data_IF_140335038380
#
_entry.id   IF_140335038380
#
_cell.length_a   1.000
_cell.length_b   1.000
_cell.length_c   1.000
_cell.angle_alpha   90.00
_cell.angle_beta   90.00
_cell.angle_gamma   90.00
#
_symmetry.space_group_name_H-M   'P 1'
#
loop_
_entity.id
_entity.type
_entity.pdbx_description
1 polymer ?
#
# COMPACT_ATOMS: atom_id res chain seq x y z
N UNK A 1 -3.16 -28.81 -6.28
CA UNK A 1 -3.71 -27.34 -5.34
C UNK A 1 -3.73 -26.45 -6.53
N UNK A 2 -4.78 -25.88 -6.07
CA UNK A 2 -5.48 -24.67 -7.22
C UNK A 2 -5.12 -23.36 -6.02
N UNK A 3 -3.72 -23.36 -7.25
CA UNK A 3 -3.17 -21.63 -6.48
C UNK A 3 -3.96 -20.24 -7.07
N UNK A 4 -4.00 -20.23 -5.50
CA UNK A 4 -4.46 -18.67 -5.52
C UNK A 4 -4.17 -17.77 -6.43
N UNK A 5 -5.77 -17.39 -7.44
CA UNK A 5 -5.46 -17.00 -8.03
C UNK A 5 -4.70 -15.50 -8.52
N UNK A 6 -4.38 -15.21 -9.40
CA UNK A 6 -2.77 -14.65 -9.61
C UNK A 6 -3.84 -12.68 -10.33
N UNK A 7 -4.93 -13.07 -10.50
CA UNK A 7 -6.16 -12.31 -10.90
C UNK A 7 -6.59 -11.68 -9.80
N UNK A 8 -5.78 -10.23 -9.37
CA UNK A 8 -6.46 -8.62 -8.80
C UNK A 8 -6.81 -9.09 -7.61
N UNK A 9 -5.92 -8.53 -6.39
CA UNK A 9 -5.78 -7.58 -5.16
C UNK A 9 -6.73 -6.57 -5.29
N UNK A 10 -7.41 -6.61 -4.56
CA UNK A 10 -8.51 -5.65 -4.33
C UNK A 10 -8.44 -4.67 -3.25
N UNK A 11 -9.30 -3.36 -3.06
CA UNK A 11 -8.96 -2.58 -2.14
C UNK A 11 -10.87 -2.35 -1.47
N UNK A 12 -11.05 -3.18 -0.90
CA UNK A 12 -13.04 -3.57 -0.58
C UNK A 12 -13.51 -2.27 0.72
N UNK A 13 -14.30 -1.54 0.26
CA UNK A 13 -14.87 -0.21 1.22
C UNK A 13 -16.42 -1.29 2.09
N UNK A 14 -16.51 -1.52 2.90
CA UNK A 14 -17.68 -2.07 3.40
C UNK A 14 -18.56 -1.03 4.47
N UNK A 15 -19.43 -0.97 4.67
CA UNK A 15 -20.61 -0.47 5.52
C UNK A 15 -20.59 -1.13 6.99
N UNK A 16 -20.70 -0.80 7.70
CA UNK A 16 -20.30 -1.61 8.96
C UNK A 16 -21.88 -1.84 9.70
N UNK A 17 -22.43 -0.31 9.24
CA UNK A 17 -23.97 -0.44 9.70
C UNK A 17 -24.98 -0.90 9.03
N UNK A 18 -24.90 -1.27 7.89
CA UNK A 18 -25.80 -1.90 7.17
C UNK A 18 -25.21 -3.47 6.52
N UNK A 19 -24.87 -4.42 7.60
CA UNK A 19 -24.64 -5.51 7.32
C UNK A 19 -23.66 -5.75 6.66
N UNK A 20 -22.19 -5.05 6.86
CA UNK A 20 -21.50 -5.44 5.96
C UNK A 20 -21.46 -5.41 4.92
N UNK A 21 -22.45 -4.97 3.77
CA UNK A 21 -22.38 -4.64 2.86
C UNK A 21 -21.22 -4.32 1.81
N UNK A 22 -20.00 -4.43 0.88
CA UNK A 22 -19.78 -3.81 -0.06
C UNK A 22 -20.11 -2.63 -0.53
N UNK A 23 -19.59 -1.74 -0.25
CA UNK A 23 -20.33 -0.40 -0.90
C UNK A 23 -19.04 0.13 -2.29
N UNK A 24 -17.63 -0.08 -2.12
CA UNK A 24 -16.84 -0.18 -3.28
C UNK A 24 -15.93 -1.18 -3.20
N UNK A 25 -15.19 -1.42 -4.23
CA UNK A 25 -14.22 -2.05 -4.92
C UNK A 25 -13.24 -1.38 -5.55
N UNK A 26 -11.88 -1.60 -5.70
CA UNK A 26 -10.82 -1.10 -6.50
C UNK A 26 -9.70 -2.10 -6.56
N UNK A 27 -9.58 -2.88 -8.17
CA UNK A 27 -8.78 -4.08 -8.57
C UNK A 27 -7.31 -2.72 -8.66
N UNK A 28 -6.61 -3.55 -7.68
CA UNK A 28 -4.81 -3.06 -7.66
C UNK A 28 -4.24 -4.24 -8.55
N UNK A 29 -3.72 -4.09 -9.36
CA UNK A 29 -2.82 -5.13 -10.30
C UNK A 29 -1.72 -5.16 -9.76
N UNK A 30 -1.85 -5.75 -8.81
CA UNK A 30 -0.86 -6.68 -7.57
C UNK A 30 -1.03 -7.96 -8.02
N UNK A 31 -0.09 -8.62 -7.61
CA UNK A 31 0.41 -10.09 -7.08
C UNK A 31 -0.32 -10.12 -5.59
N UNK A 32 -0.06 -9.13 -4.48
CA UNK A 32 -0.72 -9.68 -3.33
C UNK A 32 -0.44 -8.36 -2.45
N UNK A 33 -1.44 -7.29 -2.18
CA UNK A 33 -1.38 -6.71 -1.02
C UNK A 33 -1.03 -7.48 0.41
N UNK A 34 -0.15 -7.01 0.82
CA UNK A 34 0.80 -7.65 1.74
C UNK A 34 0.33 -6.40 3.78
N UNK A 35 0.24 -5.09 3.13
CA UNK A 35 -0.56 -4.40 4.24
C UNK A 35 -1.32 -3.35 3.69
N UNK A 36 -2.48 -2.82 4.50
CA UNK A 36 -3.20 -1.66 4.20
C UNK A 36 -3.41 -0.67 5.73
N UNK A 37 -3.29 0.98 5.81
CA UNK A 37 -2.45 1.60 6.50
C UNK A 37 -3.82 2.78 5.94
N UNK A 38 -5.00 3.14 6.77
CA UNK A 38 -5.86 4.43 6.72
C UNK A 38 -4.65 5.30 7.34
N UNK A 39 -4.45 6.41 6.32
CA UNK A 39 -3.99 7.55 6.74
C UNK A 39 -4.57 8.86 7.32
N UNK A 40 -5.49 8.66 6.06
CA UNK A 40 -6.75 9.91 7.04
C UNK A 40 -8.41 9.67 6.72
N UNK A 41 -9.11 10.29 6.77
CA UNK A 41 -10.57 9.43 6.44
C UNK A 41 -11.09 9.11 5.53
N UNK A 42 -9.83 10.01 4.59
CA UNK A 42 -10.71 9.89 3.22
C UNK A 42 -9.38 8.92 1.89
N UNK A 43 -7.95 8.95 2.90
CA UNK A 43 -7.13 8.03 1.98
C UNK A 43 -7.06 6.56 2.80
N UNK A 44 -5.97 6.11 2.33
CA UNK A 44 -5.25 4.79 2.41
C UNK A 44 -3.55 4.69 1.80
N UNK A 45 -2.67 4.14 2.55
CA UNK A 45 -1.77 3.39 1.77
C UNK A 45 -2.04 1.88 1.51
N UNK A 46 -1.34 1.47 0.38
CA UNK A 46 -1.28 -0.09 0.53
C UNK A 46 0.37 -0.15 -0.25
N UNK A 47 0.76 -1.55 0.62
CA UNK A 47 2.11 -2.03 0.32
C UNK A 47 1.85 -3.27 -0.38
N UNK A 48 2.86 -3.86 -1.47
CA UNK A 48 2.66 -4.86 -2.31
C UNK A 48 3.55 -5.68 -2.58
N UNK A 49 3.38 -7.29 -2.83
CA UNK A 49 4.65 -8.31 -3.18
C UNK A 49 5.06 -7.57 -4.33
N UNK A 50 4.92 -7.20 -5.28
CA UNK A 50 5.71 -6.36 -6.77
C UNK A 50 6.30 -5.42 -6.68
N UNK A 51 6.65 -5.02 -5.28
CA UNK A 51 7.10 -3.73 -4.83
C UNK A 51 6.60 -1.94 -4.89
N UNK A 52 5.32 -2.12 -4.66
CA UNK A 52 4.52 -1.19 -4.91
C UNK A 52 3.94 -0.80 -3.78
N UNK A 53 3.97 1.15 -3.46
CA UNK A 53 3.20 1.49 -2.54
C UNK A 53 2.41 2.26 -3.47
N UNK A 54 0.75 2.54 -3.19
CA UNK A 54 -0.26 3.51 -3.43
C UNK A 54 -0.53 4.22 -2.82
N UNK A 55 -0.89 5.48 -2.97
CA UNK A 55 -1.58 6.03 -2.20
C UNK A 55 -3.46 5.79 -2.80
N UNK A 56 -4.21 5.57 -1.93
CA UNK A 56 -5.82 5.54 -2.69
C UNK A 56 -6.85 6.00 -2.10
N UNK A 57 -7.60 6.72 -2.40
CA UNK A 57 -9.05 7.80 -2.02
C UNK A 57 -9.37 6.28 -1.06
N UNK A 58 -10.70 7.54 -0.35
CA UNK A 58 -11.70 6.74 0.29
C UNK A 58 -13.03 8.32 0.26
N UNK A 59 -14.26 7.44 0.18
CA UNK A 59 -14.69 5.84 0.40
C UNK A 59 -14.88 5.43 -0.69
N UNK A 60 -14.63 5.97 -1.93
CA UNK A 60 -14.94 5.51 -3.82
C UNK A 60 -13.28 5.44 -3.46
N UNK A 61 -13.01 3.89 -3.91
CA UNK A 61 -11.49 3.42 -4.45
C UNK A 61 -10.67 4.01 -5.34
N UNK A 62 -9.70 4.89 -5.79
CA UNK A 62 -8.69 4.66 -6.51
C UNK A 62 -7.68 5.22 -6.60
N UNK A 63 -6.67 4.64 -7.43
CA UNK A 63 -5.35 4.87 -7.02
C UNK A 63 -5.20 6.55 -7.52
N UNK A 64 -4.36 7.12 -6.14
CA UNK A 64 -4.10 8.45 -6.41
C UNK A 64 -2.62 8.37 -6.75
N UNK A 65 -1.48 8.08 -6.39
CA UNK A 65 -0.50 7.59 -6.64
C UNK A 65 0.11 6.31 -6.37
N UNK A 66 0.80 5.91 -7.47
CA UNK A 66 2.10 4.70 -7.18
C UNK A 66 3.35 5.27 -7.39
N UNK A 67 3.68 4.55 -6.31
CA UNK A 67 5.48 4.56 -6.11
C UNK A 67 6.01 3.15 -6.19
N UNK A 68 7.21 2.33 -7.00
CA UNK A 68 7.40 0.92 -7.17
C UNK A 68 8.97 2.02 -6.60
N UNK A 69 9.57 1.15 -5.65
CA UNK A 69 11.22 1.04 -4.88
C UNK A 69 12.03 0.66 -6.32
N UNK A 70 13.24 1.46 -6.10
CA UNK A 70 14.11 1.12 -7.21
C UNK A 70 15.62 -0.05 -6.33
N UNK A 71 14.79 -0.11 -4.76
CA UNK A 71 16.18 -0.63 -4.16
C UNK A 71 15.54 -2.58 -3.76
N UNK A 72 14.49 -2.66 -3.64
CA UNK A 72 13.56 -3.84 -3.59
C UNK A 72 13.71 -4.65 -4.73
N UNK A 73 13.97 -4.41 -6.05
CA UNK A 73 13.97 -5.12 -7.57
C UNK A 73 12.71 -6.04 -7.66
N UNK A 74 12.45 -7.46 -7.25
CA UNK A 74 11.69 -8.31 -7.48
C UNK A 74 11.11 -8.61 -6.55
N UNK A 75 11.76 -7.92 -4.69
CA UNK A 75 11.08 -8.16 -3.61
C UNK A 75 9.92 -7.73 -3.43
N UNK A 76 9.25 -8.43 -2.45
CA UNK A 76 8.24 -7.73 -2.14
C UNK A 76 8.26 -6.53 -0.64
N UNK A 77 7.37 -6.09 -0.77
CA UNK A 77 6.76 -5.41 0.79
C UNK A 77 6.15 -6.17 1.55
N UNK A 78 6.54 -6.50 3.33
CA UNK A 78 5.66 -7.30 3.84
C UNK A 78 5.26 -6.85 4.91
N UNK A 79 5.25 -5.55 4.76
CA UNK A 79 5.01 -4.56 6.12
C UNK A 79 4.72 -3.45 5.81
N UNK A 80 4.06 -2.77 6.31
CA UNK A 80 3.67 -1.40 6.24
C UNK A 80 3.43 -0.56 7.62
N UNK A 81 4.13 0.55 8.31
CA UNK A 81 3.67 1.01 9.28
C UNK A 81 3.98 2.35 9.19
N UNK A 82 2.69 3.54 9.41
CA UNK A 82 2.94 5.39 9.14
C UNK A 82 2.54 5.57 10.69
N UNK A 83 3.55 6.85 10.57
CA UNK A 83 2.81 7.64 11.30
C UNK A 83 2.12 8.66 11.44
N UNK A 84 1.63 9.39 12.64
CA UNK A 84 0.65 10.62 12.26
C UNK A 84 1.43 11.64 11.29
N UNK A 85 2.22 12.22 10.88
CA UNK A 85 2.92 13.02 11.07
C UNK A 85 3.19 12.75 9.06
N UNK A 86 2.72 11.59 8.61
CA UNK A 86 3.06 11.08 7.02
C UNK A 86 4.18 10.37 7.00
N UNK A 87 5.37 10.14 7.71
CA UNK A 87 6.34 9.54 7.58
C UNK A 87 5.82 7.70 6.91
N UNK A 88 6.29 7.13 6.62
CA UNK A 88 6.12 5.56 6.48
C UNK A 88 7.14 4.70 6.51
N UNK A 89 7.20 3.26 7.21
CA UNK A 89 8.32 2.70 7.47
C UNK A 89 8.02 1.17 6.88
N UNK A 90 8.41 0.69 5.47
CA UNK A 90 7.85 0.18 4.62
C UNK A 90 9.37 -1.16 4.88
N UNK A 91 9.06 -2.52 5.12
CA UNK A 91 9.72 -3.45 5.73
C UNK A 91 9.79 -4.76 3.95
N UNK A 92 10.66 -5.47 3.68
CA UNK A 92 11.03 -6.12 2.74
C UNK A 92 11.59 -7.00 2.68
N UNK A 93 11.33 -8.44 1.92
CA UNK A 93 12.03 -9.91 2.43
C UNK A 93 12.37 -9.98 0.33
N UNK A 94 13.84 -10.41 0.52
CA UNK A 94 13.99 -10.36 -0.92
C UNK A 94 15.36 -11.57 -0.89
N UNK A 95 15.58 -11.71 -1.88
CA UNK A 95 16.91 -12.66 -2.13
C UNK A 95 18.15 -12.69 -1.59
N UNK A 96 18.65 -11.03 -1.40
CA UNK A 96 19.58 -10.46 -1.00
C UNK A 96 19.45 -10.15 0.63
N UNK A 97 18.24 -10.61 0.95
CA UNK A 97 18.15 -9.98 2.71
C UNK A 97 16.87 -9.65 2.89
N UNK A 98 16.94 -9.10 4.17
CA UNK A 98 15.73 -7.92 4.67
C UNK A 98 16.22 -7.23 4.80
N UNK A 99 15.38 -6.23 4.39
CA UNK A 99 15.52 -4.62 4.63
C UNK A 99 14.52 -3.66 5.06
N UNK A 100 14.70 -2.59 5.24
CA UNK A 100 13.72 -1.65 5.68
C UNK A 100 13.70 -0.35 4.42
N UNK A 101 12.83 0.82 4.13
CA UNK A 101 12.72 1.88 3.65
C UNK A 101 11.87 2.32 4.17
N UNK A 102 12.49 4.37 4.20
CA UNK A 102 11.57 5.01 5.63
C UNK A 102 11.49 6.15 4.12
N UNK A 103 9.92 6.41 3.41
CA UNK A 103 9.13 7.10 3.29
C UNK A 103 8.79 8.68 4.12
N UNK A 104 8.62 9.63 3.16
CA UNK A 104 7.85 11.00 3.92
C UNK A 104 6.90 11.12 2.86
N UNK A 105 6.17 11.50 2.95
CA UNK A 105 5.10 12.67 1.87
C UNK A 105 4.91 14.11 3.03
N UNK A 106 5.03 15.32 2.34
CA UNK A 106 5.31 16.76 2.46
C UNK A 106 3.58 16.92 3.07
N UNK A 107 2.66 16.02 3.01
CA UNK A 107 1.15 16.81 3.49
C UNK A 107 0.41 14.46 3.66
N UNK A 108 -0.57 14.94 4.10
CA UNK A 108 -1.64 13.58 4.60
C UNK A 108 -2.53 13.31 3.52
N UNK A 109 -2.44 13.94 2.62
CA UNK A 109 -3.17 14.64 0.99
C UNK A 109 -2.67 13.46 0.31
N UNK A 110 -1.46 13.04 0.40
CA UNK A 110 -0.54 12.27 -0.67
C UNK A 110 -0.52 12.52 -1.84
N UNK A 111 -0.88 13.61 -2.28
CA UNK A 111 -1.12 14.73 -3.49
C UNK A 111 0.39 14.53 -4.35
N UNK A 112 1.45 14.76 -3.74
CA UNK A 112 2.92 14.46 -4.04
C UNK A 112 3.53 12.73 -3.86
N UNK A 113 4.53 12.93 -4.74
CA UNK A 113 5.44 11.14 -4.51
C UNK A 113 6.34 11.39 -3.19
N UNK A 114 6.43 10.20 -2.41
CA UNK A 114 7.35 10.66 -1.27
C UNK A 114 8.72 10.55 -1.43
N UNK A 115 9.04 10.99 -0.60
CA UNK A 115 10.76 11.26 -0.18
C UNK A 115 11.25 10.00 0.52
N UNK A 116 12.65 9.56 -0.30
CA UNK A 116 12.88 8.27 0.45
C UNK A 116 14.11 9.02 1.41
N UNK A 117 13.58 8.89 2.56
CA UNK A 117 14.53 9.54 3.86
C UNK A 117 16.01 7.94 3.99
N UNK A 118 15.50 7.14 3.95
CA UNK A 118 16.55 5.83 4.65
C UNK A 118 16.40 4.77 3.32
N UNK A 119 16.93 3.78 3.33
CA UNK A 119 17.16 2.67 2.97
C UNK A 119 18.15 1.83 3.38
N UNK A 120 17.94 0.25 3.92
CA UNK A 120 18.91 -0.40 4.07
C UNK A 120 19.42 -1.45 3.07
#
# INVERSE_FOLDING_TARGET
MQGFSRENCEVKVFDLRASLSELHSLPCADQTIEALRQVSGDRCLTASKDGHIRAVSLPAPKVLLERRSTKIGAAGYTALGVSASGTALCAWVGPEGVGLELLAWDDLRLEHQPQVLATT
#
